data_IF_746852656627
#
_entry.id   IF_746852656627
#
_cell.length_a   1.000
_cell.length_b   1.000
_cell.length_c   1.000
_cell.angle_alpha   90.00
_cell.angle_beta   90.00
_cell.angle_gamma   90.00
#
_symmetry.space_group_name_H-M   'P 1'
#
loop_
_entity.id
_entity.type
_entity.pdbx_description
1 polymer ?
#
# COMPACT_ATOMS: atom_id res chain seq x y z
N UNK A 1 13.17 9.72 -25.73
CA UNK A 1 12.89 8.80 -24.63
C UNK A 1 13.52 10.21 -23.55
N UNK A 2 12.76 10.85 -23.02
CA UNK A 2 13.28 11.45 -21.59
C UNK A 2 14.14 10.14 -20.41
N UNK A 3 15.13 10.65 -19.69
CA UNK A 3 15.86 9.98 -19.06
C UNK A 3 14.68 9.67 -17.42
N UNK A 4 14.36 8.88 -17.19
CA UNK A 4 12.86 8.96 -16.17
C UNK A 4 14.33 8.42 -14.77
N UNK A 5 14.09 9.37 -13.88
CA UNK A 5 14.74 9.15 -12.32
C UNK A 5 14.03 9.22 -11.31
N UNK A 6 14.21 8.01 -10.79
CA UNK A 6 13.11 7.46 -9.58
C UNK A 6 14.13 7.93 -8.01
N UNK A 7 13.74 8.28 -7.31
CA UNK A 7 14.13 8.29 -6.00
C UNK A 7 13.62 8.07 -4.82
N UNK A 8 13.71 7.20 -4.13
CA UNK A 8 12.89 6.39 -2.95
C UNK A 8 14.23 6.55 -1.54
N UNK A 9 13.61 7.91 -0.65
CA UNK A 9 13.45 7.56 0.65
C UNK A 9 13.16 6.98 1.71
N UNK A 10 13.28 6.27 2.32
CA UNK A 10 13.02 5.24 3.05
C UNK A 10 12.76 5.84 5.10
N UNK A 11 11.74 5.80 5.43
CA UNK A 11 12.07 6.42 7.14
C UNK A 11 12.80 5.27 7.53
N UNK A 12 13.45 5.77 9.04
CA UNK A 12 14.78 4.99 9.45
C UNK A 12 14.48 3.67 9.80
N UNK A 13 12.57 3.81 9.85
CA UNK A 13 12.41 2.21 10.81
C UNK A 13 12.41 1.00 9.24
N UNK A 14 12.96 1.60 7.86
CA UNK A 14 12.94 0.59 7.28
C UNK A 14 13.99 0.42 6.71
N UNK A 15 14.62 -0.77 6.06
CA UNK A 15 16.03 -0.67 5.51
C UNK A 15 15.75 -1.30 3.82
N UNK A 16 15.92 -0.55 2.85
CA UNK A 16 16.29 -1.01 1.86
C UNK A 16 17.04 -2.72 1.28
N UNK A 17 16.00 -3.24 0.51
CA UNK A 17 16.34 -4.72 0.49
C UNK A 17 17.51 -4.78 -1.36
N UNK A 18 16.48 -4.77 -2.16
CA UNK A 18 17.11 -4.67 -3.63
C UNK A 18 15.98 -3.72 -4.70
N UNK A 19 16.22 -3.23 -5.67
CA UNK A 19 15.60 -3.12 -7.29
C UNK A 19 15.97 -4.11 -7.82
N UNK A 20 14.58 -4.67 -8.24
CA UNK A 20 14.71 -6.04 -9.28
C UNK A 20 14.08 -5.54 -10.66
N UNK A 21 14.16 -5.49 -11.93
CA UNK A 21 15.52 -6.22 -12.09
C UNK A 21 16.95 -5.40 -11.93
N UNK A 22 18.06 -5.81 -11.91
CA UNK A 22 19.18 -5.25 -11.57
C UNK A 22 19.93 -4.13 -12.74
N UNK A 23 19.01 -3.79 -13.25
CA UNK A 23 18.96 -2.69 -14.43
C UNK A 23 19.69 -3.49 -15.68
N UNK A 24 18.87 -3.10 -17.08
CA UNK A 24 18.08 -2.45 -17.53
C UNK A 24 16.56 -2.88 -17.49
N UNK A 25 15.80 -1.37 -17.98
CA UNK A 25 14.66 -1.54 -18.42
C UNK A 25 13.93 -1.40 -19.49
N UNK A 26 14.31 -1.67 -20.16
CA UNK A 26 14.27 -1.54 -21.85
C UNK A 26 13.08 -2.18 -22.13
N UNK A 27 11.98 -1.68 -22.32
CA UNK A 27 10.43 -1.85 -22.29
C UNK A 27 10.45 -2.02 -24.26
N UNK A 28 10.82 -2.44 -25.00
CA UNK A 28 10.45 -2.31 -26.47
C UNK A 28 10.49 -3.87 -26.99
N UNK A 29 9.35 -5.09 -26.18
CA UNK A 29 9.01 -6.16 -26.29
C UNK A 29 8.16 -6.21 -27.49
N UNK A 30 8.76 -6.53 -28.56
CA UNK A 30 7.63 -5.85 -30.23
C UNK A 30 7.26 -7.40 -29.60
N UNK A 31 7.36 -8.54 -29.04
CA UNK A 31 6.25 -9.36 -29.58
C UNK A 31 4.96 -9.68 -28.46
N UNK A 32 4.97 -8.75 -27.14
CA UNK A 32 3.56 -8.19 -26.70
C UNK A 32 2.47 -7.57 -27.14
N UNK A 33 3.26 -6.41 -27.41
CA UNK A 33 2.57 -4.98 -27.77
C UNK A 33 2.10 -4.31 -26.99
N UNK A 34 2.61 -4.14 -25.86
CA UNK A 34 2.55 -3.65 -24.65
C UNK A 34 3.38 -2.96 -23.79
N UNK A 35 3.30 -1.87 -23.59
CA UNK A 35 4.12 -0.51 -23.07
C UNK A 35 3.83 -0.19 -22.21
N UNK A 36 4.61 -1.00 -20.76
CA UNK A 36 4.46 -1.01 -19.55
C UNK A 36 5.94 -1.37 -18.59
N UNK A 37 6.88 -0.11 -18.41
CA UNK A 37 7.62 -0.63 -17.91
C UNK A 37 7.53 -1.02 -16.06
N UNK A 38 8.09 -2.06 -15.57
CA UNK A 38 7.85 -1.65 -14.11
C UNK A 38 9.39 -2.25 -12.96
N UNK A 39 9.64 -1.43 -11.87
CA UNK A 39 10.39 -1.90 -11.04
C UNK A 39 9.86 -2.60 -9.65
N UNK A 40 10.38 -3.54 -9.52
CA UNK A 40 10.14 -4.40 -8.41
C UNK A 40 11.24 -3.66 -7.12
N UNK A 41 11.28 -3.60 -5.54
CA UNK A 41 11.86 -3.41 -4.70
C UNK A 41 10.99 -3.94 -3.37
N UNK A 42 12.18 -4.34 -2.42
CA UNK A 42 11.47 -4.75 -0.89
C UNK A 42 12.77 -4.13 -0.07
N UNK A 43 11.36 -3.72 1.22
CA UNK A 43 12.06 -3.25 2.11
C UNK A 43 11.49 -3.86 3.39
N UNK A 44 12.51 -4.13 4.31
CA UNK A 44 11.97 -4.93 5.84
C UNK A 44 12.16 -3.78 7.26
N UNK A 45 10.91 -4.02 7.79
CA UNK A 45 10.72 -2.87 8.88
C UNK A 45 11.47 -3.69 10.42
N UNK A 46 12.52 -2.71 10.94
CA UNK A 46 13.18 -2.82 11.82
C UNK A 46 12.53 -2.66 13.14
N UNK A 47 12.16 -3.30 13.70
CA UNK A 47 11.28 -2.73 15.05
C UNK A 47 12.33 -2.23 16.58
N UNK A 48 13.64 -2.35 16.15
CA UNK A 48 14.61 -1.94 17.00
C UNK A 48 14.77 -0.80 17.46
N UNK A 49 14.04 -0.22 16.80
CA UNK A 49 14.42 1.86 17.32
C UNK A 49 13.62 1.95 18.12
N UNK A 50 13.46 2.44 19.61
CA UNK A 50 13.44 3.42 20.36
C UNK A 50 13.19 4.36 19.90
N UNK A 51 11.66 5.46 19.92
CA UNK A 51 11.66 6.77 19.94
C UNK A 51 12.68 7.33 20.03
N UNK A 52 13.33 8.09 19.70
CA UNK A 52 14.52 9.23 20.16
C UNK A 52 13.67 10.12 20.90
N UNK A 53 14.50 10.44 22.20
CA UNK A 53 13.61 11.12 23.19
C UNK A 53 13.59 12.70 22.32
N UNK A 54 12.26 13.49 22.64
CA UNK A 54 11.53 14.30 21.83
C UNK A 54 12.44 15.70 21.98
N UNK A 55 13.31 15.91 21.04
CA UNK A 55 14.70 17.45 21.04
C UNK A 55 13.00 18.42 20.89
N UNK A 56 13.20 18.79 22.56
CA UNK A 56 12.67 20.35 23.04
C UNK A 56 11.52 20.64 22.65
N UNK A 57 10.83 21.20 23.43
CA UNK A 57 9.48 21.41 23.51
C UNK A 57 8.72 22.68 22.68
N UNK A 58 8.14 22.44 22.00
CA UNK A 58 6.97 23.04 21.28
C UNK A 58 5.87 23.45 22.00
N UNK A 59 6.07 25.10 22.04
CA UNK A 59 5.03 25.98 22.44
C UNK A 59 3.88 26.08 21.50
N UNK A 60 3.57 25.52 21.39
CA UNK A 60 1.88 25.21 20.69
C UNK A 60 1.04 24.26 20.94
N UNK A 61 -0.05 24.44 20.65
CA UNK A 61 -1.47 24.04 21.37
C UNK A 61 -1.12 22.00 20.64
N UNK A 62 -1.27 21.05 21.52
CA UNK A 62 -1.25 19.75 21.19
C UNK A 62 -2.77 19.89 20.19
N UNK A 63 -2.13 19.57 18.64
CA UNK A 63 -2.83 18.88 17.82
C UNK A 63 -2.72 17.32 18.25
N UNK A 64 -4.44 17.22 18.03
CA UNK A 64 -4.50 15.94 18.41
C UNK A 64 -3.67 14.76 18.05
N UNK A 65 -3.45 13.61 18.45
CA UNK A 65 -2.15 12.57 17.66
C UNK A 65 -2.47 12.24 16.73
N UNK A 66 -1.75 12.66 15.19
CA UNK A 66 -2.17 12.25 14.40
C UNK A 66 -1.76 10.68 14.31
N UNK A 67 -2.87 10.02 13.90
CA UNK A 67 -2.78 8.23 13.39
C UNK A 67 -2.38 8.62 12.42
N UNK A 68 -1.13 8.98 12.35
CA UNK A 68 -0.05 9.10 11.64
C UNK A 68 0.74 7.64 11.04
N UNK A 69 0.45 7.08 10.24
CA UNK A 69 1.27 5.55 9.92
C UNK A 69 2.70 5.51 10.41
N UNK A 70 2.92 4.52 11.35
CA UNK A 70 4.39 4.46 11.72
C UNK A 70 4.14 3.33 11.65
N UNK A 71 5.63 3.13 10.40
CA UNK A 71 5.81 1.47 9.73
C UNK A 71 6.72 0.62 10.89
N UNK A 72 7.51 1.63 12.24
CA UNK A 72 7.99 0.43 13.29
C UNK A 72 6.86 0.02 13.88
N UNK A 73 5.65 0.55 14.02
CA UNK A 73 4.78 0.25 15.08
C UNK A 73 3.58 0.21 14.52
N UNK A 74 3.28 -0.52 13.14
CA UNK A 74 2.21 -0.68 12.08
C UNK A 74 0.80 -1.17 12.98
N UNK A 75 -0.17 -0.53 13.03
CA UNK A 75 -1.59 -1.15 13.66
C UNK A 75 -2.47 -1.36 12.83
N UNK A 76 -3.70 -2.06 13.26
CA UNK A 76 -4.89 -2.12 12.83
C UNK A 76 -6.16 -1.86 13.85
N UNK A 77 -6.93 -0.93 13.47
CA UNK A 77 -8.09 -0.67 14.15
C UNK A 77 -9.18 -1.98 13.46
N UNK A 78 -10.61 -2.24 13.77
CA UNK A 78 -11.58 -2.90 13.64
C UNK A 78 -12.34 -1.59 12.52
N UNK A 79 -12.05 -1.13 13.60
CA UNK A 79 -13.30 -0.05 12.68
C UNK A 79 -12.90 1.08 11.61
N UNK A 80 -11.57 0.19 10.94
CA UNK A 80 -10.79 0.77 10.21
C UNK A 80 -10.24 -0.02 9.06
N UNK A 81 -10.60 -1.34 8.85
CA UNK A 81 -10.29 -2.41 8.44
C UNK A 81 -11.21 -3.36 7.63
N UNK A 82 -10.96 -4.19 6.60
CA UNK A 82 -11.95 -5.25 6.17
C UNK A 82 -11.55 -6.43 7.37
N UNK A 83 -12.50 -7.38 7.31
CA UNK A 83 -12.48 -8.61 8.13
C UNK A 83 -12.86 -9.57 7.43
N UNK A 84 -11.91 -10.72 6.51
CA UNK A 84 -12.93 -11.81 5.84
C UNK A 84 -11.93 -13.28 6.15
N UNK A 85 -13.18 -14.01 5.97
CA UNK A 85 -12.24 -15.38 5.91
C UNK A 85 -11.05 -15.73 4.91
N UNK A 86 -10.33 -16.66 4.62
CA UNK A 86 -9.11 -16.72 3.70
C UNK A 86 -9.75 -16.58 2.22
N UNK A 87 -10.89 -17.55 2.15
CA UNK A 87 -11.92 -17.97 0.52
C UNK A 87 -12.02 -17.12 0.50
N UNK A 88 -12.57 -15.48 0.66
CA UNK A 88 -13.17 -14.13 0.15
C UNK A 88 -12.07 -13.33 0.03
N UNK A 89 -10.73 -13.37 0.43
CA UNK A 89 -9.83 -11.91 0.85
C UNK A 89 -9.36 -11.97 -0.68
N UNK A 90 -8.91 -13.04 -1.73
CA UNK A 90 -8.47 -12.44 -2.72
C UNK A 90 -9.33 -11.74 -3.53
N UNK A 91 -10.32 -12.44 -4.07
CA UNK A 91 -11.50 -11.78 -4.56
C UNK A 91 -12.19 -10.24 -4.25
N UNK A 92 -12.52 -10.01 -2.82
CA UNK A 92 -12.26 -8.60 -2.38
C UNK A 92 -10.91 -7.71 -2.49
N UNK A 93 -9.62 -8.43 -2.38
CA UNK A 93 -8.42 -7.44 -2.60
C UNK A 93 -8.83 -6.98 -4.58
N UNK A 94 -8.72 -8.28 -5.11
CA UNK A 94 -9.38 -7.53 -6.54
C UNK A 94 -10.02 -6.95 -6.58
N UNK A 95 -11.21 -6.67 -6.17
CA UNK A 95 -12.53 -6.11 -6.11
C UNK A 95 -12.12 -4.30 -6.07
N UNK A 96 -11.61 -4.55 -4.68
CA UNK A 96 -10.61 -3.05 -4.41
C UNK A 96 -9.42 -2.40 -5.13
N UNK A 97 -8.97 -3.45 -5.50
CA UNK A 97 -7.25 -2.90 -6.29
C UNK A 97 -8.58 -2.63 -7.59
N UNK A 98 -9.13 -2.91 -8.39
CA UNK A 98 -9.96 -2.40 -9.32
C UNK A 98 -10.71 -0.99 -9.19
N UNK A 99 -11.21 -1.00 -7.83
CA UNK A 99 -12.30 -0.04 -7.54
C UNK A 99 -10.95 1.00 -7.59
N UNK A 100 -9.70 1.10 -7.04
CA UNK A 100 -8.42 2.06 -7.26
C UNK A 100 -7.96 2.31 -8.51
N UNK A 101 -8.62 1.76 -9.80
CA UNK A 101 -8.49 2.00 -11.23
C UNK A 101 -7.14 1.40 -11.43
N UNK A 102 -6.18 0.00 -10.81
CA UNK A 102 -5.03 -0.89 -10.93
C UNK A 102 -5.60 -1.62 -12.11
N UNK A 103 -4.62 -2.02 -12.93
CA UNK A 103 -4.91 -2.56 -14.48
C UNK A 103 -4.64 -4.15 -14.03
N UNK A 104 -5.30 -4.93 -15.03
CA UNK A 104 -5.29 -6.63 -14.44
C UNK A 104 -3.99 -7.19 -14.24
N UNK A 105 -2.49 -6.37 -14.62
CA UNK A 105 -1.52 -6.81 -14.66
C UNK A 105 -0.91 -6.63 -13.01
N UNK A 106 -1.28 -5.35 -12.60
CA UNK A 106 -0.76 -4.91 -11.12
C UNK A 106 -1.50 -5.58 -10.48
N UNK A 107 -2.97 -6.15 -10.32
CA UNK A 107 -3.79 -6.41 -9.56
C UNK A 107 -3.07 -8.12 -9.24
N UNK A 108 -3.26 -8.87 -10.83
CA UNK A 108 -2.69 -10.45 -10.27
C UNK A 108 -1.43 -10.39 -9.76
N UNK A 109 -0.14 -9.28 -9.95
CA UNK A 109 1.06 -9.08 -9.50
C UNK A 109 0.84 -8.68 -7.70
N UNK A 110 0.00 -8.11 -7.69
CA UNK A 110 -0.63 -7.85 -5.64
C UNK A 110 -0.67 -8.99 -5.48
N UNK A 111 -1.88 -9.85 -5.71
CA UNK A 111 -2.57 -10.88 -5.20
C UNK A 111 -1.23 -12.24 -4.92
N UNK A 112 -0.98 -12.18 -6.22
CA UNK A 112 0.22 -13.41 -6.30
C UNK A 112 1.89 -13.04 -5.27
N UNK A 113 1.49 -11.79 -5.09
CA UNK A 113 3.27 -11.68 -4.22
C UNK A 113 2.70 -11.70 -2.90
N UNK A 114 1.37 -11.41 -2.24
CA UNK A 114 0.69 -11.67 -1.30
C UNK A 114 0.41 -12.75 -0.74
N UNK A 115 -0.39 -13.29 -1.78
CA UNK A 115 -1.14 -14.83 -1.47
C UNK A 115 -0.36 -15.61 -0.11
N UNK A 116 1.08 -15.96 -0.65
CA UNK A 116 1.47 -17.14 0.71
C UNK A 116 1.73 -16.44 1.95
N UNK A 117 1.42 -15.07 2.11
CA UNK A 117 1.63 -14.84 3.49
C UNK A 117 -0.14 -14.55 3.89
N UNK A 118 -1.10 -14.28 3.10
CA UNK A 118 -2.65 -14.20 3.46
C UNK A 118 -3.07 -15.82 3.82
N UNK A 119 -2.66 -16.23 2.86
CA UNK A 119 -2.78 -18.27 3.47
C UNK A 119 -2.53 -18.69 4.35
N UNK A 120 -1.81 -18.01 5.53
CA UNK A 120 -1.63 -18.50 6.53
C UNK A 120 -2.22 -18.26 7.65
N UNK A 121 -3.41 -17.40 7.69
CA UNK A 121 -4.38 -16.82 8.51
C UNK A 121 -5.47 -17.47 8.05
N UNK A 122 -6.33 -17.93 9.04
CA UNK A 122 -7.99 -18.56 9.03
C UNK A 122 -8.92 -16.88 8.18
N UNK A 123 -8.29 -15.80 8.99
CA UNK A 123 -9.17 -14.52 9.05
C UNK A 123 -8.45 -13.83 8.59
N UNK A 124 -8.17 -13.20 7.97
CA UNK A 124 -7.55 -11.87 7.39
C UNK A 124 -7.96 -10.15 7.72
N UNK A 125 -7.66 -9.61 8.67
CA UNK A 125 -8.10 -7.99 8.83
C UNK A 125 -7.23 -7.31 8.13
N UNK A 126 -7.57 -6.56 7.02
CA UNK A 126 -6.82 -5.69 6.21
C UNK A 126 -7.15 -4.16 5.99
N UNK A 127 -6.23 -3.31 6.09
CA UNK A 127 -6.49 -1.80 5.38
C UNK A 127 -5.70 -1.50 4.63
N UNK A 128 -6.25 -0.91 3.73
CA UNK A 128 -5.24 0.58 2.96
C UNK A 128 -5.15 1.27 3.31
N UNK A 129 -4.20 1.28 3.12
CA UNK A 129 -3.40 3.30 3.88
C UNK A 129 -3.84 4.64 2.73
N UNK A 130 -4.27 5.45 3.38
CA UNK A 130 -4.80 6.75 2.81
C UNK A 130 -2.72 7.20 2.04
N UNK A 131 -3.23 7.67 0.93
CA UNK A 131 -1.77 8.00 0.20
C UNK A 131 -1.05 9.15 0.80
N UNK A 132 -1.46 10.02 1.26
CA UNK A 132 -0.89 11.22 2.22
C UNK A 132 -0.21 10.62 3.82
N UNK A 133 -0.55 9.64 4.12
CA UNK A 133 -0.26 8.83 5.75
C UNK A 133 1.51 7.94 4.50
N UNK A 134 0.79 7.13 3.68
CA UNK A 134 2.02 6.05 3.36
C UNK A 134 2.95 7.50 2.72
N UNK A 135 3.16 8.42 2.36
CA UNK A 135 4.23 9.25 1.38
C UNK A 135 4.98 9.97 3.11
N UNK A 136 4.35 10.49 3.90
CA UNK A 136 5.14 10.48 4.73
C UNK A 136 6.33 9.64 5.08
N UNK A 137 6.11 8.69 5.43
CA UNK A 137 6.70 7.08 5.92
C UNK A 137 8.15 6.78 4.88
N UNK A 138 7.39 6.99 3.48
CA UNK A 138 8.08 6.42 2.09
C UNK A 138 8.03 7.32 1.15
N UNK A 139 9.30 8.66 1.37
CA UNK A 139 8.76 9.74 0.28
C UNK A 139 9.31 8.87 -1.43
N UNK A 140 8.76 9.08 -2.11
CA UNK A 140 8.88 8.94 -3.66
C UNK A 140 9.10 10.44 -4.32
N UNK A 141 10.13 10.64 -5.42
CA UNK A 141 10.41 11.58 -5.79
C UNK A 141 10.84 10.89 -7.37
N UNK A 142 9.70 11.36 -8.61
CA UNK A 142 10.37 10.98 -9.93
C UNK A 142 9.72 11.81 -11.02
N UNK A 143 10.73 11.84 -11.67
CA UNK A 143 11.93 13.26 -12.74
C UNK A 143 11.62 12.50 -14.08
N UNK A 144 10.77 12.77 -14.80
CA UNK A 144 10.00 13.67 -14.90
C UNK A 144 8.60 13.76 -13.60
N UNK A 145 8.53 14.72 -13.46
CA UNK A 145 7.28 14.87 -12.09
C UNK A 145 6.21 14.35 -12.88
N UNK A 146 4.95 12.94 -12.54
CA UNK A 146 3.85 12.26 -12.85
C UNK A 146 2.80 13.43 -12.95
N UNK A 147 1.94 13.29 -13.72
CA UNK A 147 0.70 14.29 -13.83
C UNK A 147 -0.34 13.23 -12.52
N UNK A 148 -0.18 11.91 -12.46
CA UNK A 148 -0.54 11.18 -11.56
C UNK A 148 0.17 10.23 -10.99
N UNK A 149 0.08 10.17 -9.60
CA UNK A 149 1.04 9.04 -8.60
C UNK A 149 -0.73 8.60 -7.90
N UNK A 150 -0.10 7.22 -7.87
CA UNK A 150 -0.97 5.92 -7.60
C UNK A 150 -0.48 4.78 -5.95
N UNK A 151 -0.41 5.55 -4.86
CA UNK A 151 -0.02 4.74 -4.19
C UNK A 151 -0.46 3.75 -3.22
N UNK A 152 -1.06 2.04 -3.85
CA UNK A 152 -1.48 1.59 -2.64
C UNK A 152 -1.01 0.41 -1.77
N UNK A 153 -0.88 0.86 -0.30
CA UNK A 153 -0.56 0.28 0.54
C UNK A 153 -1.00 -1.09 1.40
N UNK A 154 -1.25 -1.74 1.25
CA UNK A 154 -2.18 -2.83 2.20
C UNK A 154 -1.12 -3.40 3.62
N UNK A 155 -2.18 -2.96 5.12
CA UNK A 155 -2.03 -3.32 6.05
C UNK A 155 -2.35 -4.75 6.40
N UNK A 156 -1.81 -6.10 6.61
CA UNK A 156 -3.30 -6.79 7.14
C UNK A 156 -2.23 -7.48 7.85
N UNK A 157 -3.52 -8.49 9.05
CA UNK A 157 -3.11 -9.62 10.04
C UNK A 157 -4.00 -11.31 10.01
N UNK A 158 -2.82 -11.39 10.89
CA UNK A 158 -4.13 -12.88 11.13
C UNK A 158 -4.88 -12.41 12.09
N UNK A 159 -5.93 -12.79 12.37
CA UNK A 159 -7.12 -13.05 13.14
C UNK A 159 -7.47 -13.91 13.65
N UNK A 160 -6.99 -14.39 15.24
CA UNK A 160 -7.60 -15.64 15.70
C UNK A 160 -9.09 -16.07 15.65
N UNK A 161 -10.11 -16.83 15.47
CA UNK A 161 -10.95 -17.48 15.22
C UNK A 161 -11.97 -16.62 17.00
N UNK A 162 -11.16 -17.38 17.77
CA UNK A 162 -12.02 -16.84 19.39
C UNK A 162 -11.78 -15.19 19.18
N UNK A 163 -11.18 -14.08 18.32
CA UNK A 163 -11.33 -12.98 18.30
C UNK A 163 -12.18 -11.97 17.64
N UNK A 164 -12.53 -12.98 16.58
CA UNK A 164 -13.73 -12.36 15.59
C UNK A 164 -15.22 -11.59 15.92
N UNK A 165 -15.22 -11.84 17.48
CA UNK A 165 -16.49 -11.23 17.63
C UNK A 165 -16.04 -9.95 17.89
N UNK A 166 -14.88 -9.35 18.25
CA UNK A 166 -14.31 -7.90 18.74
C UNK A 166 -13.82 -7.11 17.59
N UNK A 167 -14.31 -7.71 15.86
CA UNK A 167 -14.30 -7.37 14.88
C UNK A 167 -15.09 -6.90 13.91
N UNK A 168 -16.58 -6.94 14.82
CA UNK A 168 -18.00 -6.73 14.43
C UNK A 168 -17.58 -5.33 13.26
N UNK A 169 -17.23 -4.51 13.34
CA UNK A 169 -17.16 -3.26 12.18
C UNK A 169 -16.40 -3.39 11.41
N UNK A 170 -15.54 -4.45 11.69
CA UNK A 170 -14.62 -4.77 10.29
C UNK A 170 -15.16 -6.19 9.45
N UNK A 171 -15.77 -6.83 10.18
CA UNK A 171 -17.06 -7.73 9.37
C UNK A 171 -18.06 -6.69 8.69
N UNK A 172 -18.50 -5.89 8.94
CA UNK A 172 -19.09 -4.66 8.02
C UNK A 172 -18.65 -4.18 7.31
N UNK A 173 -17.26 -3.42 7.16
CA UNK A 173 -16.38 -2.82 6.65
C UNK A 173 -16.43 -3.84 5.03
N UNK A 174 -16.24 -5.08 5.15
CA UNK A 174 -16.07 -6.13 3.94
C UNK A 174 -17.19 -6.41 3.30
N UNK A 175 -18.34 -5.63 4.06
CA UNK A 175 -20.03 -6.06 3.33
C UNK A 175 -19.94 -4.62 2.41
N UNK A 176 -19.51 -3.77 2.41
CA UNK A 176 -19.68 -2.04 1.81
C UNK A 176 -19.23 -2.62 0.32
N UNK A 177 -19.62 -1.71 -0.33
CA UNK A 177 -19.19 -1.71 -1.51
C UNK A 177 -17.50 -0.83 -1.56
N UNK A 178 -16.96 -1.53 -2.53
CA UNK A 178 -15.36 -1.49 -2.89
C UNK A 178 -15.04 -0.03 -2.73
N UNK A 179 -15.77 0.57 -3.71
CA UNK A 179 -15.30 2.06 -3.59
C UNK A 179 -15.51 2.92 -2.37
N UNK A 180 -15.70 2.38 -1.39
CA UNK A 180 -15.55 3.08 -0.09
C UNK A 180 -13.73 3.44 -0.18
N UNK A 181 -13.27 2.30 -0.59
CA UNK A 181 -11.90 2.05 -0.19
C UNK A 181 -10.98 3.44 -1.30
N UNK A 182 -11.48 4.27 -2.24
CA UNK A 182 -11.15 5.35 -3.07
C UNK A 182 -11.02 6.75 -2.07
N UNK A 183 -11.83 6.86 -1.55
CA UNK A 183 -12.22 8.24 -0.11
C UNK A 183 -10.83 8.04 0.72
N UNK A 184 -11.20 6.41 1.17
CA UNK A 184 -10.07 6.26 2.49
C UNK A 184 -8.88 6.31 1.80
N UNK A 185 -8.15 6.14 0.59
CA UNK A 185 -6.64 5.82 0.00
C UNK A 185 -6.71 7.30 -0.39
N UNK A 186 -7.90 8.05 -1.09
CA UNK A 186 -7.67 9.23 -1.61
C UNK A 186 -7.94 9.49 -2.93
N UNK A 187 -7.97 8.74 -3.83
CA UNK A 187 -7.60 7.99 -5.24
C UNK A 187 -8.36 8.99 -5.75
N UNK A 188 -7.93 10.30 -7.05
CA UNK A 188 -8.58 11.01 -8.37
C UNK A 188 -8.37 10.17 -9.34
N UNK A 189 -9.72 8.86 -9.68
CA UNK A 189 -9.83 8.37 -10.24
C UNK A 189 -10.25 8.28 -11.87
N UNK A 190 -10.30 9.84 -11.83
CA UNK A 190 -10.74 10.02 -13.17
C UNK A 190 -9.24 10.42 -14.38
N UNK A 191 -8.77 10.74 -12.87
CA UNK A 191 -6.56 10.79 -13.24
C UNK A 191 -6.23 9.73 -13.56
N UNK A 192 -6.86 8.61 -12.56
CA UNK A 192 -6.27 7.76 -12.82
C UNK A 192 -6.77 6.62 -13.75
N UNK A 193 -7.70 6.89 -15.04
CA UNK A 193 -7.97 6.20 -15.63
C UNK A 193 -7.45 7.15 -17.05
N UNK A 194 -7.06 7.69 -16.58
CA UNK A 194 -6.82 8.75 -18.32
C UNK A 194 -5.88 8.41 -18.49
N UNK A 195 -5.40 7.39 -19.96
CA UNK A 195 -3.82 7.47 -20.29
C UNK A 195 -3.21 8.28 -21.38
N UNK A 196 -3.74 9.57 -21.56
CA UNK A 196 -2.72 10.27 -22.13
C UNK A 196 -1.98 10.96 -20.84
N UNK A 197 -2.49 10.42 -19.88
CA UNK A 197 -1.31 11.38 -18.58
C UNK A 197 0.06 10.65 -18.43
N UNK A 198 1.01 10.77 -17.85
CA UNK A 198 2.34 10.15 -17.36
C UNK A 198 1.95 9.85 -16.03
N UNK A 199 1.39 8.17 -15.53
CA UNK A 199 1.14 7.75 -14.61
C UNK A 199 1.42 7.09 -14.20
N UNK A 200 1.60 7.18 -12.95
CA UNK A 200 2.77 6.08 -12.01
C UNK A 200 2.11 5.54 -10.81
N UNK A 201 2.48 4.04 -10.90
CA UNK A 201 1.59 3.05 -9.95
C UNK A 201 2.75 2.31 -8.91
N UNK A 202 2.30 2.77 -7.71
CA UNK A 202 3.14 1.95 -7.19
C UNK A 202 2.04 1.15 -6.09
N UNK A 203 2.81 -0.50 -5.70
CA UNK A 203 1.62 -0.91 -4.82
C UNK A 203 2.78 -1.76 -3.91
N UNK A 204 2.14 -1.70 -2.27
CA UNK A 204 3.03 -2.40 -1.20
C UNK A 204 2.56 -3.17 -0.55
N UNK A 205 2.30 -3.56 0.70
CA UNK A 205 1.87 -3.57 1.58
C UNK A 205 2.89 -4.41 2.53
N UNK A 206 2.88 -4.48 4.39
CA UNK A 206 3.14 -5.19 5.15
C UNK A 206 2.23 -6.31 5.78
N UNK A 207 2.67 -7.50 6.74
CA UNK A 207 2.01 -7.99 7.75
C UNK A 207 1.79 -7.08 9.03
N UNK A 208 0.83 -7.12 9.80
CA UNK A 208 1.38 -6.37 11.15
C UNK A 208 1.34 -7.37 11.98
N UNK A 209 2.60 -7.85 12.79
CA UNK A 209 2.44 -8.58 13.66
C UNK A 209 2.29 -8.53 15.19
#
# INVERSE_FOLDING_TARGET
>A
MDDIRVHLSLDKAWNFSEIYPPTETLTNNQATNREVAYLFWEAHTNPRLLPSPPGTRPNTPVETPSLAFDPADPYLLPSQSALLPFEKVTSYIDDVLLALGLHTEARTSFITYWLPNLSKHKYIALKFLPQGEYEKAAPLNITPAPEVMTRVFMLFRGVEESQVEFWSDAVEMACKDSTIWRDIVGIEIEKVLDKSLFRVLEWGGMEVK
#
